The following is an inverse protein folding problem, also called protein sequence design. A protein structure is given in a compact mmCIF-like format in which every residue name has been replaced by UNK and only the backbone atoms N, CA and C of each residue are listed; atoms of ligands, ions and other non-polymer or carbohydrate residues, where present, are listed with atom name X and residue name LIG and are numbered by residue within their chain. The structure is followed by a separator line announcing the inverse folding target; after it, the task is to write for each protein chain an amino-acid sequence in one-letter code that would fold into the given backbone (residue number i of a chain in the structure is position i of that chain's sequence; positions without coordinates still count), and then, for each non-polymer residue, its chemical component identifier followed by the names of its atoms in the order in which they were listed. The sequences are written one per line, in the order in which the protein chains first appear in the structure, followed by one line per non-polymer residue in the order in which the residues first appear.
data_IF_033332776776
#
_entry.id   IF_033332776776
#
_cell.length_a   1.000
_cell.length_b   1.000
_cell.length_c   1.000
_cell.angle_alpha   90.00
_cell.angle_beta   90.00
_cell.angle_gamma   90.00
#
_symmetry.space_group_name_H-M   'P 1'
#
loop_
_entity.id
_entity.type
_entity.pdbx_description
1 polymer ?
#
# COMPACT_ATOMS: atom_id res chain seq x y z
N UNK A 1 -0.31 -17.42 -23.80
CA UNK A 1 -0.42 -17.94 -22.90
C UNK A 1 0.80 -17.92 -21.70
N UNK A 2 0.47 -17.61 -20.43
CA UNK A 2 1.58 -17.86 -19.25
C UNK A 2 2.25 -18.81 -18.96
N UNK A 3 3.68 -18.60 -19.07
CA UNK A 3 4.38 -19.69 -19.09
C UNK A 3 4.30 -20.76 -17.64
N UNK A 4 4.92 -21.55 -17.87
CA UNK A 4 5.41 -22.39 -16.19
C UNK A 4 6.18 -21.23 -15.23
N UNK A 5 6.13 -21.35 -14.20
CA UNK A 5 7.45 -20.56 -13.54
C UNK A 5 8.91 -20.84 -13.69
N UNK A 6 9.89 -20.01 -13.97
CA UNK A 6 11.08 -20.30 -14.39
C UNK A 6 11.82 -19.72 -13.18
N UNK A 7 13.24 -19.85 -12.98
CA UNK A 7 13.92 -19.27 -12.41
C UNK A 7 14.26 -18.02 -12.93
N UNK A 8 13.41 -17.47 -13.55
CA UNK A 8 14.16 -16.29 -14.23
C UNK A 8 13.47 -15.13 -14.27
N UNK A 9 11.81 -15.72 -14.81
CA UNK A 9 10.74 -14.51 -14.43
C UNK A 9 10.77 -14.23 -12.68
N UNK A 10 10.86 -15.01 -11.96
CA UNK A 10 11.09 -14.87 -10.84
C UNK A 10 12.03 -13.67 -10.44
N UNK A 11 13.25 -14.18 -10.38
CA UNK A 11 14.11 -13.10 -10.44
C UNK A 11 14.48 -11.80 -11.14
N UNK A 12 13.64 -11.53 -11.96
CA UNK A 12 13.14 -10.27 -12.82
C UNK A 12 11.88 -9.66 -11.50
N UNK A 13 10.91 -10.63 -11.59
CA UNK A 13 9.82 -10.00 -10.73
C UNK A 13 10.71 -9.19 -9.44
N UNK A 14 11.86 -10.03 -8.67
CA UNK A 14 12.20 -9.63 -7.50
C UNK A 14 13.24 -8.63 -7.75
N UNK A 15 13.46 -8.57 -8.75
CA UNK A 15 14.21 -7.10 -8.87
C UNK A 15 13.55 -5.91 -9.47
N UNK A 16 12.47 -6.14 -10.22
CA UNK A 16 11.30 -5.04 -10.10
C UNK A 16 10.76 -4.77 -8.82
N UNK A 17 9.94 -5.33 -7.93
CA UNK A 17 10.08 -5.15 -6.81
C UNK A 17 10.53 -4.19 -5.95
N UNK A 18 11.82 -4.52 -6.42
CA UNK A 18 13.07 -3.84 -5.44
C UNK A 18 13.10 -2.21 -6.05
N UNK A 19 13.18 -2.03 -7.27
CA UNK A 19 13.27 -0.67 -8.18
C UNK A 19 11.73 0.09 -8.07
N UNK A 20 11.09 -0.74 -7.82
CA UNK A 20 9.71 0.03 -7.48
C UNK A 20 9.61 0.58 -5.96
N UNK A 21 10.41 -0.23 -5.01
CA UNK A 21 10.14 0.73 -3.68
C UNK A 21 11.46 1.55 -3.76
N UNK A 22 12.29 1.58 -4.76
CA UNK A 22 13.50 2.36 -4.32
C UNK A 22 12.91 3.74 -5.37
N UNK A 23 12.20 3.75 -6.69
CA UNK A 23 12.37 4.74 -7.59
C UNK A 23 10.57 5.08 -8.18
N UNK A 24 9.86 4.38 -7.39
CA UNK A 24 8.26 4.57 -8.03
C UNK A 24 8.25 3.67 -9.19
N UNK A 25 6.78 4.20 -9.95
CA UNK A 25 6.41 3.44 -10.94
C UNK A 25 6.86 3.77 -11.96
N UNK A 26 6.92 5.23 -12.34
CA UNK A 26 8.32 5.69 -13.24
C UNK A 26 9.40 5.37 -13.38
N UNK A 27 10.36 5.22 -12.16
CA UNK A 27 11.53 4.96 -12.17
C UNK A 27 11.89 3.59 -12.70
N UNK A 28 10.56 3.18 -12.79
CA UNK A 28 11.48 1.16 -13.18
C UNK A 28 11.89 0.95 -14.52
N UNK A 29 12.98 0.74 -14.70
CA UNK A 29 13.98 -0.02 -15.70
C UNK A 29 14.06 -0.83 -16.34
N UNK A 30 13.96 -1.18 -17.30
CA UNK A 30 13.88 -2.89 -18.06
C UNK A 30 15.60 -3.65 -18.20
N UNK A 31 16.36 -2.35 -18.30
CA UNK A 31 17.51 -2.67 -18.20
C UNK A 31 18.39 -2.66 -16.86
N UNK A 32 17.70 -2.05 -16.16
CA UNK A 32 18.14 -1.85 -14.66
C UNK A 32 17.62 -3.15 -13.84
N UNK A 33 16.20 -3.26 -14.33
CA UNK A 33 15.73 -4.99 -13.79
C UNK A 33 16.54 -5.87 -14.43
N UNK A 34 16.79 -6.08 -15.60
CA UNK A 34 17.87 -6.79 -16.08
C UNK A 34 19.39 -6.70 -15.52
N UNK A 35 19.91 -5.87 -15.37
CA UNK A 35 21.14 -5.97 -14.52
C UNK A 35 21.34 -6.20 -12.49
N UNK A 36 19.80 -5.72 -12.34
CA UNK A 36 19.57 -6.51 -10.88
C UNK A 36 19.13 -8.08 -10.60
N UNK A 37 18.17 -8.44 -11.93
CA UNK A 37 18.12 -9.81 -11.93
C UNK A 37 19.53 -10.70 -12.55
N UNK A 38 20.69 -10.19 -12.98
CA UNK A 38 21.63 -10.88 -13.80
C UNK A 38 21.02 -11.42 -14.80
N UNK A 39 20.19 -10.94 -15.42
CA UNK A 39 19.71 -11.65 -16.99
C UNK A 39 19.93 -10.60 -17.76
N UNK A 40 19.74 -11.13 -19.52
CA UNK A 40 20.09 -10.55 -20.41
C UNK A 40 18.67 -9.51 -20.93
N UNK A 41 18.36 -8.75 -21.31
CA UNK A 41 17.47 -7.99 -21.76
C UNK A 41 16.82 -8.85 -22.76
N UNK A 42 16.92 -9.25 -23.43
CA UNK A 42 16.48 -10.18 -24.50
C UNK A 42 15.15 -11.74 -23.72
N UNK A 43 15.75 -12.26 -22.75
CA UNK A 43 14.63 -12.97 -21.63
C UNK A 43 13.87 -12.07 -20.77
N UNK A 44 14.14 -10.67 -20.85
CA UNK A 44 12.89 -9.73 -20.21
C UNK A 44 12.01 -9.48 -20.94
N UNK A 45 11.96 -9.37 -22.33
CA UNK A 45 11.25 -9.56 -23.93
C UNK A 45 10.31 -10.51 -23.78
N UNK A 46 10.74 -11.64 -23.79
CA UNK A 46 10.91 -13.30 -23.81
C UNK A 46 9.81 -13.11 -22.57
N UNK A 47 9.86 -13.23 -21.65
CA UNK A 47 8.65 -13.06 -20.45
C UNK A 47 7.76 -12.27 -20.32
N UNK A 48 8.04 -10.78 -20.38
CA UNK A 48 6.51 -10.16 -20.12
C UNK A 48 6.58 -9.09 -21.00
N UNK A 49 7.41 -9.60 -22.45
CA UNK A 49 6.55 -8.40 -23.50
C UNK A 49 7.25 -6.91 -23.50
N UNK A 50 7.01 -6.28 -22.63
CA UNK A 50 7.24 -4.86 -22.25
C UNK A 50 7.05 -4.80 -20.78
N UNK A 51 7.82 -3.15 -20.86
CA UNK A 51 7.71 -2.77 -19.29
C UNK A 51 6.03 -2.64 -18.54
N UNK A 52 5.20 -2.53 -19.27
CA UNK A 52 4.36 -1.95 -18.90
C UNK A 52 3.14 -3.29 -18.13
N UNK A 53 3.57 -4.51 -19.13
CA UNK A 53 3.01 -6.07 -18.70
C UNK A 53 3.53 -6.84 -17.86
N UNK A 54 5.23 -6.03 -17.69
CA UNK A 54 6.28 -6.05 -16.44
C UNK A 54 5.45 -6.07 -15.12
N UNK A 55 5.35 -4.16 -15.25
CA UNK A 55 4.80 -3.46 -14.07
C UNK A 55 3.51 -3.89 -13.51
N UNK A 56 2.27 -4.54 -14.06
CA UNK A 56 1.33 -5.21 -14.22
C UNK A 56 1.29 -6.33 -13.69
N UNK A 57 2.37 -7.17 -13.39
CA UNK A 57 2.20 -8.22 -13.13
C UNK A 57 3.17 -8.27 -11.65
N UNK A 58 4.06 -7.32 -11.62
CA UNK A 58 4.86 -7.10 -10.25
C UNK A 58 3.64 -6.51 -9.34
N UNK A 59 3.20 -5.66 -9.67
CA UNK A 59 2.11 -5.23 -9.01
C UNK A 59 0.82 -5.68 -8.42
N UNK A 60 0.46 -6.67 -9.46
CA UNK A 60 -0.68 -7.37 -9.62
C UNK A 60 -0.13 -8.33 -7.95
N UNK A 61 0.51 -9.24 -8.07
CA UNK A 61 1.43 -9.74 -6.74
C UNK A 61 1.13 -9.52 -5.76
N UNK A 62 2.37 -8.08 -5.85
CA UNK A 62 2.10 -6.98 -4.62
C UNK A 62 0.93 -7.21 -3.70
N UNK A 63 0.03 -6.60 -4.57
CA UNK A 63 -1.33 -6.50 -4.36
C UNK A 63 -2.31 -8.08 -3.81
N UNK A 64 -1.79 -9.14 -4.73
CA UNK A 64 -2.41 -10.30 -4.21
C UNK A 64 -2.19 -10.78 -2.76
N UNK A 65 -0.95 -10.55 -2.47
CA UNK A 65 -0.43 -10.68 -0.99
C UNK A 65 -1.12 -10.12 -0.03
N UNK A 66 -1.17 -8.70 -0.33
CA UNK A 66 -2.17 -7.70 0.47
C UNK A 66 -3.59 -8.30 0.38
N UNK A 67 -4.51 -8.71 -0.63
CA UNK A 67 -5.72 -9.12 -0.70
C UNK A 67 -5.89 -10.46 0.31
N UNK A 68 -5.29 -11.06 0.17
CA UNK A 68 -5.16 -12.55 1.11
C UNK A 68 -4.84 -11.79 2.54
N UNK A 69 -4.53 -11.26 3.28
CA UNK A 69 -4.16 -10.62 4.32
C UNK A 69 -5.32 -9.86 4.83
N UNK A 70 -5.91 -8.83 3.64
CA UNK A 70 -6.92 -8.17 4.14
C UNK A 70 -8.23 -9.28 4.26
N UNK A 71 -8.08 -10.10 3.70
CA UNK A 71 -9.57 -10.75 3.97
C UNK A 71 -9.11 -11.77 5.35
N UNK A 72 -8.40 -12.22 5.65
CA UNK A 72 -8.32 -12.73 6.89
C UNK A 72 -8.18 -12.57 7.76
N UNK A 73 -7.70 -11.00 8.02
CA UNK A 73 -7.57 -10.24 9.49
C UNK A 73 -9.15 -10.17 9.07
N UNK A 74 -10.09 -9.52 8.28
CA UNK A 74 -11.58 -9.16 7.88
C UNK A 74 -12.15 -10.16 9.18
N UNK A 75 -12.05 -11.27 8.46
CA UNK A 75 -13.10 -12.48 8.42
C UNK A 75 -12.58 -13.22 9.88
N UNK A 76 -12.13 -13.01 10.36
CA UNK A 76 -12.19 -13.15 12.22
C UNK A 76 -12.49 -12.26 12.82
N UNK A 77 -13.10 -10.96 11.96
CA UNK A 77 -13.38 -10.11 13.80
C UNK A 77 -15.19 -10.10 13.64
N UNK A 78 -15.18 -10.13 14.73
CA UNK A 78 -17.04 -10.32 15.34
C UNK A 78 -18.14 -9.47 14.57
N UNK A 79 -18.45 -7.82 15.53
CA UNK A 79 -18.94 -6.59 14.57
C UNK A 79 -18.42 -6.59 13.34
N UNK A 80 -19.35 -5.28 12.47
CA UNK A 80 -19.07 -4.18 11.52
C UNK A 80 -18.17 -3.57 11.57
N UNK A 81 -18.31 -2.68 13.08
CA UNK A 81 -16.71 -1.68 13.81
C UNK A 81 -15.93 -2.70 13.81
N UNK A 82 -15.78 -4.33 14.50
CA UNK A 82 -13.93 -4.92 14.37
C UNK A 82 -13.67 -5.24 13.19
N UNK A 83 -14.65 -5.23 12.16
CA UNK A 83 -14.13 -5.64 10.72
C UNK A 83 -13.74 -4.43 10.32
N UNK A 84 -14.61 -3.19 10.68
CA UNK A 84 -13.90 -1.52 10.18
C UNK A 84 -12.34 -1.89 10.71
N UNK A 85 -12.18 -1.90 12.17
CA UNK A 85 -10.81 -1.77 12.62
C UNK A 85 -10.08 -2.58 12.28
N UNK A 86 -10.19 -3.68 12.12
CA UNK A 86 -9.35 -5.04 11.49
C UNK A 86 -9.11 -4.37 9.47
N UNK A 87 -9.89 -3.87 9.13
CA UNK A 87 -9.56 -3.43 7.67
C UNK A 87 -8.85 -2.50 7.67
N UNK A 88 -8.46 -1.16 8.48
CA UNK A 88 -8.14 -0.26 8.81
C UNK A 88 -6.71 -0.78 9.44
N UNK A 89 -6.12 -1.54 10.19
CA UNK A 89 -5.31 -2.27 10.48
C UNK A 89 -4.46 -3.15 8.92
N UNK A 90 -5.11 -3.79 8.52
CA UNK A 90 -4.45 -4.29 7.27
C UNK A 90 -4.03 -3.15 6.32
N UNK A 91 -4.70 -1.84 6.24
CA UNK A 91 -4.44 -1.01 5.73
C UNK A 91 -3.07 -0.31 5.67
N UNK A 92 -3.19 0.02 7.65
CA UNK A 92 -1.73 0.44 7.66
C UNK A 92 -0.47 -0.78 7.59
N UNK A 93 -0.96 -1.96 8.26
CA UNK A 93 0.78 -2.87 7.76
C UNK A 93 1.01 -3.18 6.49
N UNK A 94 -0.17 -3.13 4.99
CA UNK A 94 -0.08 -3.09 3.81
C UNK A 94 1.14 -1.31 3.76
N UNK A 95 0.49 -0.16 3.89
CA UNK A 95 1.13 0.68 3.79
C UNK A 95 2.80 0.62 3.74
N UNK A 96 3.09 -0.04 5.59
CA UNK A 96 3.88 0.04 6.06
C UNK A 96 4.93 -1.02 5.34
N UNK A 97 4.70 -2.08 4.74
CA UNK A 97 4.99 -3.25 3.74
C UNK A 97 5.77 -2.41 2.91
N UNK A 98 5.13 -2.01 2.39
CA UNK A 98 5.42 -0.78 0.84
C UNK A 98 6.01 0.70 1.41
N UNK A 99 6.58 1.48 2.67
CA UNK A 99 6.68 2.53 3.09
C UNK A 99 7.94 2.75 2.33
N UNK A 100 8.62 2.20 1.79
CA UNK A 100 9.73 2.90 1.32
C UNK A 100 8.93 3.26 -0.54
N UNK A 101 8.27 1.95 -1.04
CA UNK A 101 7.76 2.62 -1.76
C UNK A 101 6.85 4.45 -2.01
N UNK A 102 6.65 3.86 -0.79
CA UNK A 102 4.69 4.76 -0.72
C UNK A 102 5.14 6.43 -1.39
N UNK A 103 6.23 7.30 -0.60
CA UNK A 103 6.23 8.11 -1.09
C UNK A 103 6.80 8.40 -2.68
N UNK A 104 7.39 7.67 -3.54
CA UNK A 104 7.00 7.85 -4.46
C UNK A 104 6.50 7.56 -5.53
N UNK A 105 5.40 6.86 -5.03
CA UNK A 105 4.29 6.20 -5.47
C UNK A 105 3.25 7.66 -5.56
N UNK A 106 3.06 8.52 -4.38
CA UNK A 106 2.49 9.48 -3.66
C UNK A 106 3.36 10.99 -5.31
N UNK A 107 4.39 10.88 -5.17
CA UNK A 107 5.37 11.93 -5.93
C UNK A 107 4.94 11.30 -7.41
N UNK A 108 4.65 10.30 -7.74
CA UNK A 108 4.12 9.79 -9.41
C UNK A 108 2.25 10.44 -9.46
N UNK A 109 1.80 10.14 -8.52
CA UNK A 109 0.77 10.56 -8.58
C UNK A 109 0.26 12.13 -8.56
N UNK A 110 1.08 12.90 -7.66
CA UNK A 110 1.35 14.58 -7.29
C UNK A 110 1.53 15.23 -9.10
N UNK A 111 2.29 14.56 -9.68
CA UNK A 111 3.05 14.66 -10.90
C UNK A 111 1.81 14.45 -11.85
N UNK A 112 1.22 13.93 -11.70
CA UNK A 112 0.21 13.51 -13.05
C UNK A 112 0.41 12.52 -13.73
N UNK A 113 1.47 11.17 -13.11
CA UNK A 113 1.86 9.95 -14.57
C UNK A 113 0.95 9.27 -14.37
N UNK A 114 0.39 9.31 -15.81
CA UNK A 114 -0.72 7.97 -16.51
C UNK A 114 -0.46 6.87 -15.27
N UNK A 115 0.73 6.07 -15.76
CA UNK A 115 1.30 4.84 -15.20
C UNK A 115 0.38 4.81 -13.57
N UNK A 116 0.95 5.83 -13.01
CA UNK A 116 0.19 5.77 -11.37
C UNK A 116 -0.79 5.62 -11.33
N UNK A 117 -1.90 6.62 -11.94
CA UNK A 117 -3.36 6.38 -12.29
C UNK A 117 -3.90 4.89 -12.59
N UNK A 118 -3.27 4.50 -13.74
CA UNK A 118 -3.55 3.32 -14.32
C UNK A 118 -3.42 2.29 -13.02
N UNK A 119 -2.79 2.04 -12.17
CA UNK A 119 -2.36 1.33 -11.06
C UNK A 119 -2.96 1.56 -10.16
N UNK A 120 -3.33 2.85 -9.93
CA UNK A 120 -4.94 3.01 -8.75
C UNK A 120 -5.83 2.49 -9.67
N UNK A 121 -6.23 2.68 -10.46
CA UNK A 121 -7.58 1.98 -11.11
C UNK A 121 -7.93 0.11 -10.82
N UNK A 122 -6.74 -0.05 -11.75
CA UNK A 122 -6.55 -1.41 -11.81
C UNK A 122 -6.44 -2.25 -9.97
N UNK A 123 -5.90 -1.64 -9.66
CA UNK A 123 -5.52 -2.36 -8.53
C UNK A 123 -6.01 -2.37 -7.25
N UNK A 124 -6.58 -1.10 -6.93
CA UNK A 124 -7.39 -0.47 -5.56
C UNK A 124 -8.55 -0.65 -5.74
N UNK A 125 -9.43 -1.24 -6.05
CA UNK A 125 -10.71 -1.64 -5.98
C UNK A 125 -11.52 -2.51 -5.13
N UNK A 126 -11.32 -3.17 -4.62
CA UNK A 126 -11.58 -4.49 -4.01
C UNK A 126 -11.65 -4.32 -2.53
N UNK A 127 -10.41 -3.93 -1.97
CA UNK A 127 -10.29 -3.35 -0.18
C UNK A 127 -10.83 -2.48 -0.13
N UNK A 128 -11.22 -1.32 -1.36
CA UNK A 128 -11.87 0.07 -1.05
C UNK A 128 -13.57 -0.38 -1.39
N UNK A 129 -13.82 -1.60 -1.80
CA UNK A 129 -15.51 -2.13 -2.26
C UNK A 129 -15.53 -2.60 -0.76
N UNK A 130 -14.87 -3.44 0.34
CA UNK A 130 -15.04 -3.88 0.90
C UNK A 130 -14.66 -3.02 2.27
N UNK A 131 -14.24 -1.72 2.55
CA UNK A 131 -14.01 -0.85 3.25
C UNK A 131 -15.35 0.23 3.06
N UNK A 132 -16.08 0.26 2.04
CA UNK A 132 -16.93 1.19 1.87
C UNK A 132 -18.67 0.31 2.53
N UNK A 133 -18.75 -1.08 2.62
CA UNK A 133 -19.43 -1.59 2.87
C UNK A 133 -19.59 -1.79 4.26
N UNK A 134 -18.70 -1.98 4.42
CA UNK A 134 -18.20 -1.96 6.50
C UNK A 134 -18.83 -0.68 7.10
N UNK A 135 -18.51 0.69 6.42
CA UNK A 135 -18.22 1.91 6.75
C UNK A 135 -19.85 2.44 6.62
N UNK A 136 -20.50 1.58 5.83
CA UNK A 136 -21.56 1.38 5.67
C UNK A 136 -22.49 1.11 6.32
N UNK A 137 -22.83 -0.09 7.10
CA UNK A 137 -22.88 -0.67 8.39
C UNK A 137 -22.53 -0.20 9.13
N UNK A 138 -21.31 0.83 9.77
CA UNK A 138 -21.49 1.58 10.92
C UNK A 138 -22.02 2.78 10.87
N UNK A 139 -22.06 3.29 9.71
CA UNK A 139 -22.62 4.53 9.62
C UNK A 139 -23.62 5.22 10.41
N UNK A 140 -24.95 4.50 10.65
CA UNK A 140 -25.78 4.76 11.19
C UNK A 140 -25.77 5.31 12.69
N UNK A 141 -24.79 4.65 13.35
CA UNK A 141 -24.02 4.75 14.63
C UNK A 141 -23.52 5.26 15.03
N UNK A 142 -22.75 6.09 14.28
CA UNK A 142 -21.55 6.84 13.96
C UNK A 142 -22.08 8.23 13.86
N UNK A 143 -21.12 9.42 14.84
CA UNK A 143 -21.38 10.34 15.18
C UNK A 143 -21.57 10.91 13.55
N UNK A 144 -21.26 10.44 12.60
CA UNK A 144 -21.05 11.38 11.33
C UNK A 144 -22.14 10.62 10.49
N UNK A 145 -23.08 9.91 10.83
CA UNK A 145 -24.52 9.42 10.01
C UNK A 145 -24.77 10.11 9.48
N UNK A 146 -24.78 11.35 9.28
CA UNK A 146 -25.33 12.60 8.54
C UNK A 146 -24.53 12.40 7.09
N UNK A 147 -23.43 12.29 7.36
CA UNK A 147 -22.55 12.54 6.01
C UNK A 147 -22.60 11.29 4.90
N UNK A 148 -21.73 11.15 3.87
CA UNK A 148 -21.65 10.64 2.83
C UNK A 148 -20.53 9.39 3.09
N UNK A 149 -20.82 8.34 2.42
CA UNK A 149 -19.84 7.35 3.20
C UNK A 149 -18.80 7.90 2.37
N UNK A 150 -18.51 7.89 1.54
CA UNK A 150 -16.93 8.61 0.65
C UNK A 150 -16.28 9.36 2.12
N UNK A 151 -17.02 10.40 2.50
CA UNK A 151 -16.85 11.46 3.53
C UNK A 151 -15.83 10.56 4.98
N UNK A 152 -16.63 9.26 5.39
CA UNK A 152 -16.19 8.67 6.57
C UNK A 152 -14.78 7.67 6.45
N UNK A 153 -15.27 7.48 4.96
CA UNK A 153 -13.58 6.28 4.45
C UNK A 153 -12.27 7.31 4.83
N UNK A 154 -12.45 8.41 3.38
CA UNK A 154 -11.68 9.41 3.11
C UNK A 154 -11.24 10.26 4.57
N UNK A 155 -11.74 10.28 5.70
CA UNK A 155 -11.71 10.77 7.00
C UNK A 155 -11.18 9.50 7.57
N UNK A 156 -10.85 8.26 7.92
CA UNK A 156 -10.38 7.34 8.30
C UNK A 156 -8.99 6.91 8.02
N UNK A 157 -8.67 6.67 6.58
CA UNK A 157 -7.54 6.33 5.53
C UNK A 157 -6.43 6.79 6.03
N UNK A 158 -6.43 8.32 5.85
CA UNK A 158 -5.25 9.07 6.22
C UNK A 158 -4.69 8.86 7.58
N UNK A 159 -5.04 8.69 8.63
CA UNK A 159 -4.46 8.18 9.41
C UNK A 159 -3.62 6.70 9.67
N UNK A 160 -4.28 5.97 8.87
CA UNK A 160 -3.39 4.69 8.45
C UNK A 160 -2.32 5.23 7.46
N UNK A 161 -2.61 5.69 6.60
CA UNK A 161 -1.23 5.78 5.76
C UNK A 161 -0.42 6.93 5.95
N UNK A 162 -0.64 8.43 6.36
CA UNK A 162 -0.15 9.53 6.33
C UNK A 162 1.39 9.55 7.09
N UNK A 163 1.12 8.75 7.93
CA UNK A 163 2.18 8.71 9.06
C UNK A 163 3.27 7.84 8.57
N UNK A 164 3.18 6.71 7.62
CA UNK A 164 4.28 6.22 6.86
C UNK A 164 4.42 6.63 5.54
N UNK A 165 3.53 7.34 4.50
CA UNK A 165 4.10 8.37 4.10
C UNK A 165 5.06 9.42 4.29
N UNK A 166 5.24 9.91 5.42
CA UNK A 166 5.86 11.31 6.32
C UNK A 166 7.56 10.75 6.36
N UNK A 167 6.75 9.44 7.23
CA UNK A 167 8.20 8.69 7.74
C UNK A 167 9.12 8.59 6.64
N UNK A 168 8.37 7.78 5.50
CA UNK A 168 9.34 7.39 4.33
C UNK A 168 9.92 9.06 3.24
N UNK A 169 9.63 9.67 3.79
CA UNK A 169 10.08 11.21 2.96
C UNK A 169 11.19 11.25 4.07
N UNK A 170 11.09 11.48 5.45
CA UNK A 170 11.81 11.81 6.39
C UNK A 170 13.48 11.00 6.10
N UNK A 171 13.02 9.56 6.30
CA UNK A 171 14.16 8.52 5.66
C UNK A 171 14.51 8.62 4.11
N UNK A 172 13.88 9.03 3.03
CA UNK A 172 14.44 9.11 1.74
C UNK A 172 15.25 11.02 2.01
N UNK A 173 15.19 11.44 2.93
CA UNK A 173 15.99 13.03 3.56
C UNK A 173 17.14 12.68 4.05
N UNK A 174 17.16 11.37 5.07
CA UNK A 174 18.43 11.96 5.98
C UNK A 174 17.86 12.18 7.30
N UNK A 175 16.52 12.19 7.33
CA UNK A 175 16.50 13.35 8.39
C UNK A 175 15.74 12.17 9.86
N UNK A 176 16.54 12.41 10.53
CA UNK A 176 16.91 11.03 11.75
C UNK A 176 15.96 11.54 13.09
N UNK A 177 16.07 13.38 13.15
CA UNK A 177 15.61 14.07 14.33
C UNK A 177 13.97 14.74 14.00
N UNK A 178 12.89 14.55 14.32
CA UNK A 178 12.19 16.01 14.55
C UNK A 178 12.47 16.70 16.16
N UNK A 179 12.91 17.90 15.91
CA UNK A 179 13.15 18.75 17.25
C UNK A 179 14.09 17.94 17.88
N UNK A 180 13.70 17.27 18.95
CA UNK A 180 14.35 16.70 20.28
C UNK A 180 14.19 15.29 20.01
N UNK A 181 13.18 14.74 19.77
CA UNK A 181 12.61 13.33 19.12
C UNK A 181 13.33 12.87 17.73
N UNK A 182 13.96 11.38 18.42
CA UNK A 182 14.42 10.98 17.31
C UNK A 182 13.14 9.94 16.61
N UNK A 183 13.86 10.32 15.59
CA UNK A 183 12.26 9.64 13.94
C UNK A 183 12.22 8.01 14.26
N UNK A 184 13.38 7.51 15.02
CA UNK A 184 13.27 5.55 15.04
C UNK A 184 12.97 5.38 16.52
N UNK A 185 12.48 5.90 17.26
CA UNK A 185 11.60 5.97 18.47
C UNK A 185 10.37 6.04 18.47
N UNK A 186 9.93 7.59 17.94
CA UNK A 186 8.78 7.57 17.03
C UNK A 186 8.28 6.73 15.92
N UNK A 187 8.77 5.85 15.25
CA UNK A 187 8.35 4.57 14.46
C UNK A 187 8.01 3.72 15.23
N UNK A 188 9.39 3.11 16.15
CA UNK A 188 8.71 1.94 17.12
C UNK A 188 7.52 1.85 17.60
N UNK A 189 6.83 3.11 18.08
CA UNK A 189 5.55 3.60 18.62
C UNK A 189 4.50 3.35 17.37
N UNK A 190 4.78 4.17 16.55
CA UNK A 190 3.53 4.75 15.64
C UNK A 190 3.42 3.46 14.74
N UNK A 191 4.46 2.47 14.52
CA UNK A 191 4.46 1.45 13.59
C UNK A 191 4.24 -0.15 14.04
N UNK A 192 4.83 -0.49 15.26
CA UNK A 192 4.58 -1.35 15.90
C UNK A 192 2.96 -2.06 15.55
N UNK A 193 2.83 -3.29 15.80
CA UNK A 193 1.49 -3.88 15.87
C UNK A 193 0.31 -3.21 16.73
N UNK A 194 0.61 -3.29 18.11
CA UNK A 194 0.17 -2.28 18.83
C UNK A 194 -0.01 -0.95 18.47
N UNK A 195 0.83 0.40 17.52
CA UNK A 195 0.64 1.69 17.58
C UNK A 195 -0.48 1.29 16.05
N UNK A 196 -0.47 0.55 14.94
CA UNK A 196 -1.38 0.10 14.45
C UNK A 196 -2.62 0.52 14.12
N UNK A 197 -2.88 -1.14 15.06
CA UNK A 197 -4.02 -1.16 16.24
C UNK A 197 -4.67 0.30 17.23
N UNK A 198 -3.98 0.87 17.71
CA UNK A 198 -4.09 2.26 18.62
C UNK A 198 -4.73 3.25 17.33
N UNK A 199 -4.06 3.58 16.27
CA UNK A 199 -4.14 4.31 15.07
C UNK A 199 -5.38 3.89 14.58
N UNK A 200 -5.83 2.72 14.07
CA UNK A 200 -7.47 2.08 13.66
C UNK A 200 -8.25 2.67 14.79
N UNK A 201 -8.02 2.06 15.98
CA UNK A 201 -8.81 2.89 17.09
C UNK A 201 -9.03 4.18 17.32
N UNK A 202 -8.19 4.89 17.27
CA UNK A 202 -7.93 6.45 17.26
C UNK A 202 -8.89 6.91 16.03
N UNK A 203 -9.03 6.40 14.66
CA UNK A 203 -9.75 7.10 13.45
C UNK A 203 -10.98 6.64 13.82
N UNK A 204 -11.34 5.16 14.16
CA UNK A 204 -12.81 5.16 14.49
C UNK A 204 -13.62 5.86 15.78
N UNK A 205 -12.56 5.77 16.50
CA UNK A 205 -13.32 6.79 17.48
C UNK A 205 -13.56 7.95 17.58
N UNK A 206 -12.65 9.05 17.00
CA UNK A 206 -13.14 10.27 15.88
C UNK A 206 -14.34 10.26 15.46
N UNK A 207 -14.87 9.14 14.82
CA UNK A 207 -16.15 9.64 14.29
C UNK A 207 -17.35 8.91 15.25
N UNK A 208 -16.90 9.00 16.11
CA UNK A 208 -18.13 8.65 17.25
C UNK A 208 -18.32 6.73 17.22
N UNK A 209 -17.26 5.96 16.85
CA UNK A 209 -17.71 4.65 16.88
C UNK A 209 -16.77 3.84 18.17
#
# INVERSE_FOLDING_TARGET
MARPPSGTDIKLKAAGRKLLQENGITGLSVRETCRLAGVNTGMFHYYFGSKEEFLKEVLKEIYADFMLNFKTGVSVAGTPRDKLKAALVEIGKFALAVRKAAPMLLSDVIHGKKEAFEFIRGNFTEHVSHIVALAAQCRPRSAVSGHSIPFMVLTLLPVMVFPIIISGILDRNGIKKLKDQDVEELRGELFSDAGIAERAEIALRGIGL
#
